data_IF_504295223579
#
_entry.id   IF_504295223579
#
_cell.length_a   1.000
_cell.length_b   1.000
_cell.length_c   1.000
_cell.angle_alpha   90.00
_cell.angle_beta   90.00
_cell.angle_gamma   90.00
#
_symmetry.space_group_name_H-M   'P 1'
#
loop_
_entity.id
_entity.type
_entity.pdbx_description
1 polymer ?
#
# COMPACT_ATOMS: atom_id res chain seq x y z
N UNK A 1 21.35 -2.84 -5.84
CA UNK A 1 19.36 -2.92 -5.98
C UNK A 1 18.75 -1.93 -5.91
N UNK A 2 18.50 -1.25 -6.07
CA UNK A 2 17.77 0.23 -5.63
C UNK A 2 16.46 -0.12 -5.50
N UNK A 3 16.02 -0.38 -4.39
CA UNK A 3 14.59 -0.57 -3.85
C UNK A 3 13.69 0.36 -4.66
N UNK A 4 12.88 -0.14 -5.46
CA UNK A 4 12.41 0.99 -6.24
C UNK A 4 11.18 0.76 -5.57
N UNK A 5 10.48 0.13 -4.78
CA UNK A 5 9.31 0.21 -3.81
C UNK A 5 9.27 1.58 -2.92
N UNK A 6 8.21 2.57 -3.67
CA UNK A 6 7.75 3.94 -2.39
C UNK A 6 6.26 3.52 -1.72
N UNK A 7 6.66 4.07 -0.32
CA UNK A 7 5.22 3.69 -0.04
C UNK A 7 4.28 5.23 -0.54
N UNK A 8 3.17 4.41 -0.45
CA UNK A 8 1.91 4.86 -0.72
C UNK A 8 0.91 5.20 0.05
N UNK A 9 0.87 4.08 0.92
CA UNK A 9 -0.44 4.55 1.99
C UNK A 9 0.30 3.88 3.19
N UNK A 10 -0.27 3.89 4.74
CA UNK A 10 0.10 3.22 5.18
C UNK A 10 -1.40 3.47 6.38
N UNK A 11 -1.49 2.17 7.04
CA UNK A 11 -2.68 1.94 8.10
C UNK A 11 -2.19 1.65 9.50
N UNK A 12 -2.60 1.25 10.23
CA UNK A 12 -2.74 0.71 11.82
C UNK A 12 -3.76 -0.86 11.79
N UNK A 13 -4.51 -0.85 10.37
CA UNK A 13 -5.31 -1.47 10.21
C UNK A 13 -5.00 -2.18 9.33
N UNK A 14 -4.44 -3.20 9.08
CA UNK A 14 -4.48 -4.62 7.79
C UNK A 14 -5.51 -4.61 6.48
N UNK A 15 -6.52 -4.84 6.98
CA UNK A 15 -7.57 -4.57 6.39
C UNK A 15 -7.96 -3.62 5.46
N UNK A 16 -7.44 -2.22 5.89
CA UNK A 16 -7.49 -1.32 4.94
C UNK A 16 -6.46 -1.26 3.67
N UNK A 17 -5.08 -1.47 4.21
CA UNK A 17 -3.44 -1.89 3.54
C UNK A 17 -4.54 -2.81 2.50
N UNK A 18 -5.17 -3.85 2.76
CA UNK A 18 -5.21 -5.19 1.70
C UNK A 18 -6.06 -4.56 1.12
N UNK A 19 -7.48 -3.83 1.35
CA UNK A 19 -7.95 -3.03 0.25
C UNK A 19 -7.33 -1.54 -0.41
N UNK A 20 -6.46 -1.12 -0.22
CA UNK A 20 -5.75 -0.15 -1.23
C UNK A 20 -4.78 -1.13 -2.14
N UNK A 21 -4.32 -2.26 -1.56
CA UNK A 21 -3.44 -2.76 -2.51
C UNK A 21 -4.02 -3.77 -3.66
N UNK A 22 -5.96 -4.30 -3.09
CA UNK A 22 -6.55 -4.45 -4.15
C UNK A 22 -6.81 -4.00 -5.28
N UNK A 23 -7.34 -2.66 -4.73
CA UNK A 23 -7.20 -1.79 -5.82
C UNK A 23 -6.59 -1.06 -6.71
N UNK A 24 -5.34 -1.17 -6.24
CA UNK A 24 -4.35 -0.49 -7.12
C UNK A 24 -4.06 -2.17 -8.22
N UNK A 25 -4.50 -3.19 -7.14
CA UNK A 25 -4.00 -4.53 -8.63
C UNK A 25 -5.22 -4.58 -9.62
N UNK A 26 -6.00 -4.51 -9.16
CA UNK A 26 -7.51 -4.21 -10.06
C UNK A 26 -7.14 -3.25 -11.31
N UNK A 27 -6.15 -1.86 -10.93
CA UNK A 27 -5.73 -1.23 -12.16
C UNK A 27 -4.08 -1.31 -12.22
N UNK A 28 -4.11 -2.69 -12.47
CA UNK A 28 -3.32 -2.68 -13.16
C UNK A 28 -1.40 -2.53 -12.40
N UNK A 29 -1.76 -1.79 -11.31
CA UNK A 29 -0.74 -1.33 -10.69
C UNK A 29 -0.01 -2.38 -9.50
N UNK A 30 0.65 -2.96 -9.87
CA UNK A 30 1.69 -3.84 -8.97
C UNK A 30 1.98 -3.13 -7.39
N UNK A 31 1.41 -3.67 -5.94
CA UNK A 31 1.37 -3.12 -4.99
C UNK A 31 1.34 -4.42 -3.97
N UNK A 32 2.46 -3.96 -3.16
CA UNK A 32 3.03 -5.05 -2.05
C UNK A 32 2.83 -4.29 -0.60
N UNK A 33 2.48 -5.70 0.29
CA UNK A 33 1.93 -4.98 1.52
C UNK A 33 3.43 -4.93 2.79
N UNK A 34 3.98 -4.18 3.47
CA UNK A 34 4.85 -4.31 4.14
C UNK A 34 4.33 -4.36 5.85
N UNK A 35 4.22 -5.65 6.20
CA UNK A 35 3.28 -5.67 7.72
C UNK A 35 4.63 -5.40 8.76
N UNK A 36 4.60 -4.45 9.18
CA UNK A 36 5.52 -3.79 10.56
C UNK A 36 4.67 -4.09 11.54
N UNK A 37 3.53 -4.74 11.68
CA UNK A 37 3.27 -5.31 12.85
C UNK A 37 4.14 -6.05 14.20
N UNK A 38 3.81 -5.92 15.42
CA UNK A 38 4.26 -6.92 16.15
C UNK A 38 3.26 -8.09 15.82
N UNK A 39 4.41 -9.44 16.04
CA UNK A 39 3.09 -10.38 15.61
C UNK A 39 2.26 -10.66 16.82
N UNK A 40 2.69 -10.54 18.19
CA UNK A 40 1.95 -10.81 19.80
C UNK A 40 0.49 -9.60 20.11
N UNK A 41 0.88 -8.87 19.37
CA UNK A 41 0.22 -7.80 20.00
C UNK A 41 -0.19 -6.70 18.67
N UNK A 42 -0.13 -7.08 17.61
CA UNK A 42 -0.61 -6.11 16.51
C UNK A 42 -0.18 -5.16 16.00
N UNK A 43 0.49 -4.37 17.32
CA UNK A 43 0.67 -3.24 17.02
C UNK A 43 1.95 -2.71 16.16
N UNK A 44 1.83 -1.32 15.68
CA UNK A 44 2.59 -1.17 14.26
C UNK A 44 1.63 -0.56 13.42
N UNK A 45 2.63 -0.40 12.18
CA UNK A 45 2.07 0.00 11.03
C UNK A 45 2.01 -1.02 9.91
N UNK A 46 0.91 -0.81 9.03
CA UNK A 46 0.93 -1.45 7.88
C UNK A 46 0.65 -1.19 6.46
N UNK A 47 1.88 -0.82 5.50
CA UNK A 47 2.32 0.04 4.64
C UNK A 47 2.02 -0.76 3.21
N UNK A 48 1.32 -0.03 2.31
CA UNK A 48 1.27 -0.39 1.19
C UNK A 48 2.75 0.32 0.06
N UNK A 49 3.33 -0.33 -0.74
CA UNK A 49 4.24 0.22 -1.49
C UNK A 49 4.06 -0.35 -2.96
N UNK A 50 4.01 1.01 -4.08
CA UNK A 50 4.28 0.60 -5.18
C UNK A 50 5.59 0.61 -5.64
N UNK A 51 5.81 0.44 -7.13
CA UNK A 51 7.06 0.90 -8.18
C UNK A 51 7.13 2.37 -7.94
N UNK A 52 8.20 3.12 -8.02
CA UNK A 52 8.20 4.41 -8.32
C UNK A 52 7.36 4.94 -9.25
N UNK A 53 7.95 4.60 -10.33
CA UNK A 53 7.04 4.70 -11.76
C UNK A 53 5.51 4.77 -11.96
N UNK A 54 5.20 4.28 -10.57
CA UNK A 54 3.13 3.90 -10.38
C UNK A 54 2.87 4.83 -9.54
N UNK A 55 3.73 5.58 -8.99
CA UNK A 55 3.61 6.68 -7.94
C UNK A 55 2.34 7.49 -8.59
N UNK A 56 2.41 8.27 -9.10
CA UNK A 56 1.57 9.63 -9.68
C UNK A 56 0.07 8.67 -9.61
N UNK A 57 0.16 7.63 -10.61
CA UNK A 57 -1.17 7.11 -11.13
C UNK A 57 -1.65 6.37 -9.62
N UNK A 58 -1.05 5.68 -8.89
CA UNK A 58 -1.81 5.12 -7.67
C UNK A 58 -2.22 6.14 -6.72
N UNK A 59 -1.46 7.20 -6.50
CA UNK A 59 -2.38 7.97 -6.00
C UNK A 59 -3.11 9.13 -5.99
N UNK A 60 -3.32 9.09 -7.72
CA UNK A 60 -4.73 9.39 -8.34
C UNK A 60 -5.99 8.05 -8.08
N UNK A 61 -5.42 7.17 -8.11
CA UNK A 61 -6.58 5.96 -7.53
C UNK A 61 -7.25 6.24 -6.27
N UNK A 62 -6.07 5.85 -5.32
CA UNK A 62 -6.35 5.78 -4.36
C UNK A 62 -7.09 7.19 -4.01
N UNK A 63 -7.36 8.53 -4.04
CA UNK A 63 -7.95 9.73 -3.97
C UNK A 63 -9.61 9.39 -4.32
N UNK A 64 -9.53 8.76 -6.12
CA UNK A 64 -10.79 8.77 -6.64
C UNK A 64 -11.64 7.88 -6.19
N UNK A 65 -11.04 6.45 -5.44
CA UNK A 65 -11.98 6.03 -4.96
C UNK A 65 -12.19 6.12 -3.10
N UNK A 66 -11.91 6.93 -2.46
CA UNK A 66 -11.90 7.81 -1.48
C UNK A 66 -11.17 6.17 -0.31
N UNK A 67 -10.13 6.42 -0.75
CA UNK A 67 -9.06 5.29 0.03
C UNK A 67 -7.78 5.77 1.38
#
# INVERSE_FOLDING_TARGET
MTNNWVKIYTSNQFFQSEMVKQVLVDHDIDAIIMNKQDSSYKFGEVEVHVNQENFDKALAIIVENDL
#
